data_IF_446101577841
#
_entry.id   IF_446101577841
#
_cell.length_a   1.000
_cell.length_b   1.000
_cell.length_c   1.000
_cell.angle_alpha   90.00
_cell.angle_beta   90.00
_cell.angle_gamma   90.00
#
_symmetry.space_group_name_H-M   'P 1'
#
loop_
_entity.id
_entity.type
_entity.pdbx_description
1 polymer ?
#
# COMPACT_ATOMS: atom_id res chain seq x y z
N UNK A 1 -20.79 -2.15 -0.88
CA UNK A 1 -20.87 -2.84 -1.53
C UNK A 1 -20.50 -4.46 -1.63
N UNK A 2 -18.99 -4.54 -1.24
CA UNK A 2 -18.09 -6.10 -0.47
C UNK A 2 -18.51 -5.81 0.63
N UNK A 3 -18.78 -6.93 1.71
CA UNK A 3 -18.73 -6.84 2.93
C UNK A 3 -17.56 -8.12 3.54
N UNK A 4 -16.82 -8.26 3.88
CA UNK A 4 -16.15 -9.42 4.63
C UNK A 4 -16.69 -9.52 6.01
N UNK A 5 -17.12 -10.41 6.73
CA UNK A 5 -17.42 -10.20 8.57
C UNK A 5 -16.67 -11.65 8.90
N UNK A 6 -15.63 -11.33 9.63
CA UNK A 6 -15.06 -12.62 10.63
C UNK A 6 -14.26 -13.36 10.16
N UNK A 7 -13.55 -13.32 8.79
CA UNK A 7 -13.55 -14.31 7.91
C UNK A 7 -11.84 -14.51 8.79
N UNK A 8 -12.10 -15.61 8.92
CA UNK A 8 -10.69 -16.48 9.33
C UNK A 8 -10.70 -17.82 8.41
N UNK A 9 -9.47 -18.05 8.63
CA UNK A 9 -8.87 -19.68 7.51
C UNK A 9 -7.27 -19.72 8.65
N UNK A 10 -7.42 -21.49 8.86
CA UNK A 10 -6.29 -21.68 9.56
C UNK A 10 -5.55 -22.65 8.79
N UNK A 11 -3.85 -22.04 8.59
CA UNK A 11 -3.35 -23.70 7.90
C UNK A 11 -2.18 -24.00 8.84
N UNK A 12 -1.72 -24.46 8.62
CA UNK A 12 -0.75 -25.17 9.36
C UNK A 12 0.82 -24.15 9.87
N UNK A 13 0.94 -23.27 9.51
CA UNK A 13 1.62 -22.41 9.78
C UNK A 13 1.16 -20.80 9.56
N UNK A 14 -0.15 -20.53 8.86
CA UNK A 14 -0.66 -19.48 8.67
C UNK A 14 -2.20 -19.41 8.99
N UNK A 15 -2.17 -18.50 9.44
CA UNK A 15 -3.79 -18.20 10.10
C UNK A 15 -3.98 -16.79 9.49
N UNK A 16 -5.34 -16.23 9.44
CA UNK A 16 -6.17 -15.06 8.98
C UNK A 16 -7.09 -15.49 10.03
N UNK A 17 -7.07 -13.98 11.04
CA UNK A 17 -7.97 -13.97 12.14
C UNK A 17 -8.66 -12.57 12.00
N UNK A 18 -9.89 -13.13 11.77
CA UNK A 18 -11.20 -12.66 12.32
C UNK A 18 -11.35 -11.28 11.76
N UNK A 19 -11.19 -11.28 9.89
CA UNK A 19 -11.09 -10.24 9.22
C UNK A 19 -12.31 -9.51 8.86
N UNK A 20 -12.32 -8.49 9.07
CA UNK A 20 -13.64 -7.70 9.25
C UNK A 20 -13.61 -6.15 7.87
N UNK A 21 -14.51 -6.33 7.27
CA UNK A 21 -14.64 -5.00 6.33
C UNK A 21 -14.95 -4.60 5.30
N UNK A 22 -15.26 -3.44 4.53
CA UNK A 22 -16.32 -3.26 3.76
C UNK A 22 -15.60 -2.01 2.89
N UNK A 23 -15.81 -2.50 1.47
CA UNK A 23 -15.87 -1.60 0.45
C UNK A 23 -17.00 -1.07 -0.22
N UNK A 24 -16.90 0.21 -0.81
CA UNK A 24 -18.24 1.33 -1.24
C UNK A 24 -18.02 0.98 -2.59
N UNK A 25 -19.27 1.31 -3.29
CA UNK A 25 -19.38 1.28 -4.56
C UNK A 25 -18.35 2.42 -5.45
N UNK A 26 -17.48 2.45 -6.60
CA UNK A 26 -16.61 3.12 -7.05
C UNK A 26 -15.24 3.34 -6.42
N UNK A 27 -14.92 2.51 -5.06
CA UNK A 27 -14.09 2.63 -4.20
C UNK A 27 -12.92 1.75 -4.81
N UNK A 28 -11.87 2.48 -4.56
CA UNK A 28 -10.59 1.76 -4.92
C UNK A 28 -9.45 1.18 -3.01
N UNK A 29 -10.38 0.17 -2.53
CA UNK A 29 -9.96 -0.27 -1.21
C UNK A 29 -8.39 -0.61 -1.48
N UNK A 30 -7.33 -0.63 -0.83
CA UNK A 30 -5.84 -1.05 -0.79
C UNK A 30 -6.15 -2.03 0.80
N UNK A 31 -5.62 -3.62 0.33
CA UNK A 31 -5.02 -4.05 1.64
C UNK A 31 -3.46 -4.02 1.30
N UNK A 32 -2.66 -3.27 2.70
CA UNK A 32 -1.54 -2.87 2.56
C UNK A 32 -0.97 -3.89 3.78
N UNK A 33 0.38 -4.28 3.28
CA UNK A 33 1.14 -5.28 4.51
C UNK A 33 1.90 -5.92 4.30
N UNK A 34 3.19 -6.50 4.69
CA UNK A 34 4.38 -6.76 4.34
C UNK A 34 4.21 -8.16 3.49
N UNK A 35 5.28 -9.10 3.01
CA UNK A 35 4.50 -10.52 2.38
C UNK A 35 4.88 -11.19 3.47
N UNK A 36 3.91 -12.23 2.94
CA UNK A 36 3.74 -13.41 3.68
C UNK A 36 2.30 -12.99 4.96
N UNK A 37 1.58 -11.74 4.58
CA UNK A 37 0.46 -11.39 5.99
C UNK A 37 -0.46 -11.88 5.34
N UNK A 38 -0.80 -12.64 4.36
CA UNK A 38 -1.58 -13.29 3.83
C UNK A 38 -3.11 -12.92 2.99
N UNK A 39 -2.40 -11.35 2.67
CA UNK A 39 -3.15 -10.52 1.34
C UNK A 39 -4.21 -11.18 0.09
N UNK A 40 -3.27 -12.13 -0.09
CA UNK A 40 -3.47 -12.97 -1.71
C UNK A 40 -4.93 -14.45 -1.00
N UNK A 41 -4.50 -14.82 0.55
CA UNK A 41 -5.21 -15.43 0.66
C UNK A 41 -6.35 -14.98 1.12
N UNK A 42 -6.61 -13.88 1.42
CA UNK A 42 -7.82 -13.33 1.89
C UNK A 42 -8.89 -12.84 0.51
N UNK A 43 -7.83 -12.49 -0.83
CA UNK A 43 -8.39 -11.87 -2.25
C UNK A 43 -8.85 -13.68 -2.54
N UNK A 44 -8.05 -14.65 -2.42
CA UNK A 44 -8.54 -15.53 -2.69
C UNK A 44 -9.73 -15.99 -2.18
N UNK A 45 -10.28 -16.46 -0.99
CA UNK A 45 -11.06 -16.70 -0.27
C UNK A 45 -12.26 -15.56 -0.94
N UNK A 46 -12.11 -14.24 -0.89
CA UNK A 46 -13.55 -13.15 -1.62
C UNK A 46 -13.56 -14.06 -3.17
N UNK A 47 -12.89 -14.42 -3.26
CA UNK A 47 -12.80 -14.58 -5.42
C UNK A 47 -13.91 -16.29 -4.97
N UNK A 48 -13.76 -16.84 -3.80
CA UNK A 48 -14.16 -18.31 -3.97
C UNK A 48 -13.81 -18.94 -4.73
N UNK A 49 -12.11 -19.25 -4.49
CA UNK A 49 -11.59 -20.16 -4.72
C UNK A 49 -10.73 -20.94 -3.48
N UNK A 50 -10.49 -20.23 -2.28
CA UNK A 50 -10.54 -20.55 -0.99
C UNK A 50 -11.84 -20.71 -0.34
N UNK A 51 -12.13 -21.49 0.54
CA UNK A 51 -13.06 -21.89 1.54
C UNK A 51 -12.60 -21.01 2.50
N UNK A 52 -13.51 -19.89 3.83
CA UNK A 52 -13.26 -19.54 4.97
C UNK A 52 -13.55 -20.65 5.85
N UNK A 53 -12.66 -20.71 7.39
CA UNK A 53 -13.08 -21.56 8.11
C UNK A 53 -14.04 -20.89 8.88
N UNK A 54 -14.31 -19.46 9.01
CA UNK A 54 -15.18 -18.96 9.73
C UNK A 54 -15.37 -17.70 9.17
N UNK A 55 -16.29 -16.83 9.13
CA UNK A 55 -17.21 -15.59 8.64
C UNK A 55 -18.21 -15.50 7.41
N UNK A 56 -18.01 -14.86 6.78
CA UNK A 56 -19.40 -14.38 6.00
C UNK A 56 -18.83 -12.91 5.06
N UNK A 57 -19.69 -13.46 3.36
CA UNK A 57 -19.00 -12.11 2.33
C UNK A 57 -20.05 -12.26 1.68
N UNK A 58 -20.69 -10.54 1.48
CA UNK A 58 -21.44 -10.15 1.52
C UNK A 58 -21.55 -9.34 0.10
N UNK A 59 -21.78 -9.64 -1.12
CA UNK A 59 -21.67 -8.80 -2.11
C UNK A 59 -23.32 -8.19 -2.60
N UNK A 60 -23.26 -6.89 -2.98
CA UNK A 60 -24.44 -5.97 -2.54
C UNK A 60 -25.67 -6.61 -2.03
N UNK A 61 -24.99 -7.09 -0.36
CA UNK A 61 -26.24 -7.46 0.38
C UNK A 61 -26.89 -8.82 0.09
N UNK A 62 -26.13 -9.66 -1.03
CA UNK A 62 -26.26 -11.20 -0.99
C UNK A 62 -24.91 -12.02 -0.59
N UNK A 63 -25.40 -12.65 0.72
CA UNK A 63 -24.37 -13.77 0.59
C UNK A 63 -23.43 -14.86 0.04
N UNK A 64 -22.79 -14.66 -0.45
CA UNK A 64 -21.88 -15.57 -1.35
C UNK A 64 -21.11 -16.16 -0.88
N UNK A 65 -20.82 -16.51 0.30
CA UNK A 65 -19.57 -17.17 1.20
C UNK A 65 -19.44 -18.79 0.26
N UNK A 66 -20.92 -19.19 0.38
CA UNK A 66 -20.32 -21.15 -0.22
C UNK A 66 -20.73 -21.31 -1.98
N UNK A 67 -20.56 -19.43 -2.72
CA UNK A 67 -20.65 -19.77 -3.90
C UNK A 67 -19.42 -20.19 -4.85
N UNK A 68 -19.28 -20.39 -5.68
CA UNK A 68 -18.15 -20.94 -6.47
C UNK A 68 -18.00 -19.51 -7.28
N UNK A 69 -16.47 -19.81 -7.48
CA UNK A 69 -15.75 -18.57 -8.04
C UNK A 69 -16.95 -18.02 -9.03
N UNK A 70 -17.05 -18.48 -10.26
CA UNK A 70 -17.78 -17.97 -11.71
C UNK A 70 -19.48 -17.47 -11.23
N UNK A 71 -19.99 -17.60 -10.27
CA UNK A 71 -21.47 -17.78 -9.39
C UNK A 71 -21.16 -16.02 -8.61
N UNK A 72 -20.01 -15.80 -8.07
CA UNK A 72 -19.80 -14.56 -7.48
C UNK A 72 -19.81 -13.34 -8.51
N UNK A 73 -19.17 -13.27 -9.65
CA UNK A 73 -19.43 -12.02 -10.91
C UNK A 73 -18.38 -11.56 -10.15
N UNK A 74 -17.49 -11.83 -9.45
CA UNK A 74 -16.34 -10.84 -9.51
C UNK A 74 -15.49 -11.02 -10.91
N UNK A 75 -14.50 -10.71 -10.70
CA UNK A 75 -13.05 -10.27 -11.75
C UNK A 75 -12.00 -10.63 -11.08
N UNK A 76 -10.95 -11.13 -11.32
CA UNK A 76 -9.64 -11.73 -10.44
C UNK A 76 -8.68 -11.41 -11.48
N UNK A 77 -7.29 -10.55 -10.97
CA UNK A 77 -6.20 -10.65 -11.44
C UNK A 77 -5.07 -10.48 -11.18
N UNK A 78 -4.53 -11.96 -11.01
CA UNK A 78 -3.51 -12.27 -10.19
C UNK A 78 -1.98 -11.79 -10.31
N UNK A 79 -1.43 -12.00 -9.60
CA UNK A 79 0.45 -11.55 -9.58
C UNK A 79 0.94 -12.04 -11.12
N UNK A 80 0.58 -12.98 -11.42
CA UNK A 80 1.16 -13.89 -12.51
C UNK A 80 0.42 -13.12 -14.39
N UNK A 81 -0.78 -12.33 -13.83
CA UNK A 81 -2.01 -11.91 -14.68
C UNK A 81 -2.79 -12.99 -15.80
N UNK A 82 -2.12 -14.46 -15.54
CA UNK A 82 -2.70 -15.45 -15.90
C UNK A 82 -3.52 -15.02 -17.25
N UNK A 83 -2.77 -15.22 -18.55
CA UNK A 83 -3.46 -14.46 -20.06
C UNK A 83 -3.15 -15.78 -20.26
N UNK A 84 -3.90 -16.60 -21.32
CA UNK A 84 -4.34 -17.78 -21.95
C UNK A 84 -3.29 -17.94 -23.12
N UNK A 85 -1.94 -18.36 -23.07
CA UNK A 85 -1.19 -18.26 -23.26
C UNK A 85 -1.17 -18.58 -25.11
N UNK A 86 -2.17 -19.65 -25.62
CA UNK A 86 -2.44 -20.02 -26.92
C UNK A 86 -3.18 -19.10 -27.42
N UNK A 87 -4.48 -18.14 -26.51
CA UNK A 87 -5.32 -17.28 -27.25
C UNK A 87 -4.75 -15.83 -27.65
N UNK A 88 -5.00 -15.19 -28.80
CA UNK A 88 -4.98 -13.66 -28.89
C UNK A 88 -5.06 -12.97 -27.69
N UNK A 89 -4.33 -11.84 -28.01
CA UNK A 89 -4.58 -10.36 -26.94
C UNK A 89 -6.49 -10.21 -27.04
N UNK A 90 -6.63 -10.11 -28.57
CA UNK A 90 -8.38 -10.19 -28.53
C UNK A 90 -9.40 -11.22 -27.77
N UNK A 91 -8.79 -12.56 -28.02
CA UNK A 91 -9.82 -13.51 -27.19
C UNK A 91 -9.00 -13.77 -25.99
N UNK A 92 -8.02 -13.10 -25.63
CA UNK A 92 -8.30 -13.58 -23.75
C UNK A 92 -9.11 -12.36 -23.19
N UNK A 93 -9.04 -10.82 -24.23
CA UNK A 93 -9.85 -9.76 -23.73
C UNK A 93 -11.80 -10.51 -23.94
N UNK A 94 -12.04 -11.23 -24.97
CA UNK A 94 -13.42 -11.52 -25.23
C UNK A 94 -13.90 -12.79 -24.64
N UNK A 95 -12.43 -13.26 -23.57
CA UNK A 95 -13.07 -14.63 -23.16
C UNK A 95 -14.17 -14.96 -22.25
N UNK A 96 -14.32 -13.63 -21.38
CA UNK A 96 -15.36 -13.98 -20.58
C UNK A 96 -17.05 -13.54 -21.13
N UNK A 97 -16.91 -12.56 -21.96
CA UNK A 97 -18.31 -12.47 -22.82
C UNK A 97 -18.39 -13.46 -23.35
N UNK A 98 -17.82 -14.35 -23.94
CA UNK A 98 -17.61 -15.54 -24.93
C UNK A 98 -18.56 -16.43 -24.19
N UNK A 99 -18.23 -16.75 -22.55
CA UNK A 99 -18.61 -17.99 -21.93
C UNK A 99 -19.90 -17.23 -21.54
N UNK A 100 -20.25 -15.79 -21.22
CA UNK A 100 -21.51 -15.20 -21.09
C UNK A 100 -22.43 -15.12 -22.56
N UNK A 101 -22.14 -15.62 -23.01
CA UNK A 101 -22.91 -15.62 -24.61
C UNK A 101 -23.32 -14.60 -25.44
N UNK A 102 -22.73 -13.01 -24.67
CA UNK A 102 -22.87 -12.25 -25.57
C UNK A 102 -22.50 -12.23 -26.91
N UNK A 103 -23.65 -10.99 -27.76
CA UNK A 103 -23.74 -11.21 -29.26
C UNK A 103 -22.05 -11.05 -29.24
N UNK A 104 -22.02 -11.62 -30.89
CA UNK A 104 -20.66 -11.21 -31.41
C UNK A 104 -20.17 -9.93 -32.16
N UNK A 105 -21.22 -9.28 -32.12
CA UNK A 105 -20.96 -8.00 -32.46
C UNK A 105 -20.51 -6.72 -31.28
N UNK A 106 -21.53 -7.18 -30.24
CA UNK A 106 -21.34 -6.31 -29.23
C UNK A 106 -19.87 -6.99 -28.52
N UNK A 107 -19.32 -8.52 -28.21
CA UNK A 107 -17.88 -8.75 -28.07
C UNK A 107 -17.02 -7.65 -29.28
N UNK A 108 -17.50 -7.50 -30.04
CA UNK A 108 -15.96 -6.79 -30.98
C UNK A 108 -16.03 -4.97 -30.72
N UNK A 109 -17.77 -4.45 -30.68
CA UNK A 109 -17.31 -3.23 -29.59
C UNK A 109 -16.71 -3.09 -28.61
N UNK A 110 -17.41 -3.90 -27.43
CA UNK A 110 -16.54 -3.51 -26.10
C UNK A 110 -15.03 -3.96 -25.62
N UNK A 111 -14.75 -5.07 -26.51
CA UNK A 111 -13.30 -5.57 -27.04
C UNK A 111 -12.43 -4.07 -27.27
N UNK A 112 -12.74 -3.63 -28.28
CA UNK A 112 -12.39 -2.47 -29.16
C UNK A 112 -12.37 -1.27 -28.25
N UNK A 113 -13.72 -0.90 -27.35
CA UNK A 113 -13.62 0.18 -26.70
C UNK A 113 -12.28 -0.06 -25.38
N UNK A 114 -12.34 -1.28 -24.75
CA UNK A 114 -11.71 -0.99 -23.31
C UNK A 114 -10.64 -1.41 -24.23
N UNK A 115 -9.83 -1.89 -25.37
CA UNK A 115 -8.41 -1.81 -25.70
C UNK A 115 -8.14 -0.45 -25.93
N UNK A 116 -9.18 0.24 -26.26
CA UNK A 116 -8.53 1.81 -26.60
C UNK A 116 -8.04 2.47 -25.36
N UNK A 117 -9.16 2.38 -24.47
CA UNK A 117 -9.10 3.07 -23.08
C UNK A 117 -7.73 2.67 -22.82
N UNK A 118 -7.43 1.24 -23.00
CA UNK A 118 -5.97 0.82 -22.09
C UNK A 118 -4.67 1.28 -23.09
N UNK A 119 -4.84 1.64 -24.43
CA UNK A 119 -3.94 1.79 -24.75
C UNK A 119 -3.20 0.49 -25.92
N UNK A 120 -4.15 -0.63 -26.36
CA UNK A 120 -3.52 -1.86 -26.07
C UNK A 120 -4.04 -2.07 -27.72
N UNK A 121 -5.20 -1.38 -28.35
CA UNK A 121 -5.48 -1.98 -29.44
C UNK A 121 -4.72 -2.41 -30.99
N UNK A 122 -3.50 -1.94 -30.97
CA UNK A 122 -2.27 -2.23 -31.77
C UNK A 122 -2.07 -3.69 -31.27
N UNK A 123 -1.99 -4.07 -30.47
CA UNK A 123 -1.39 -5.70 -29.90
C UNK A 123 -2.79 -6.66 -29.62
N UNK A 124 -3.99 -6.02 -29.95
CA UNK A 124 -5.44 -7.67 -30.38
C UNK A 124 -5.07 -8.41 -31.47
N UNK A 125 -4.17 -8.47 -32.27
CA UNK A 125 -3.41 -9.67 -33.19
C UNK A 125 -1.96 -10.68 -32.55
N UNK A 126 -1.33 -10.32 -31.16
CA UNK A 126 -0.07 -10.82 -30.69
C UNK A 126 -0.83 -11.64 -29.92
N UNK A 127 0.11 -12.59 -29.11
CA UNK A 127 -0.13 -13.84 -27.95
C UNK A 127 0.68 -13.20 -26.90
N UNK A 128 0.41 -13.73 -26.03
CA UNK A 128 1.07 -12.48 -24.53
C UNK A 128 2.29 -13.09 -24.53
N UNK A 129 2.65 -14.26 -24.63
CA UNK A 129 4.32 -14.40 -25.24
C UNK A 129 4.97 -13.19 -25.39
N UNK A 130 4.29 -12.53 -26.23
CA UNK A 130 5.44 -11.65 -27.49
C UNK A 130 4.91 -10.15 -26.77
N UNK A 131 4.44 -9.84 -25.65
CA UNK A 131 4.52 -8.84 -24.58
C UNK A 131 4.88 -8.28 -23.63
N UNK A 132 5.74 -7.22 -23.43
CA UNK A 132 6.30 -6.88 -22.61
C UNK A 132 5.79 -6.69 -20.93
N UNK A 133 5.73 -6.87 -20.03
CA UNK A 133 5.11 -7.13 -18.57
C UNK A 133 3.77 -6.23 -18.21
N UNK A 134 4.39 -4.65 -18.71
CA UNK A 134 3.27 -3.70 -18.44
C UNK A 134 2.04 -3.73 -19.83
N UNK A 135 2.71 -4.38 -20.65
CA UNK A 135 1.32 -4.68 -21.55
C UNK A 135 0.50 -5.94 -21.39
N UNK A 136 1.54 -6.88 -20.95
CA UNK A 136 0.35 -8.00 -20.57
C UNK A 136 -0.43 -7.39 -19.07
N UNK A 137 -0.06 -6.79 -18.26
CA UNK A 137 -0.79 -5.67 -17.29
C UNK A 137 -2.28 -5.81 -17.96
N UNK A 138 -1.48 -4.52 -19.17
CA UNK A 138 -2.84 -4.00 -19.45
C UNK A 138 -3.75 -4.77 -19.96
N UNK A 139 -3.43 -6.08 -20.56
CA UNK A 139 -4.34 -7.18 -21.14
C UNK A 139 -5.33 -7.63 -20.29
N UNK A 140 -4.48 -8.35 -19.20
CA UNK A 140 -5.32 -8.33 -18.05
C UNK A 140 -6.27 -8.19 -17.27
N UNK A 141 -5.98 -6.24 -17.62
CA UNK A 141 -7.16 -5.68 -16.66
C UNK A 141 -7.89 -5.43 -17.53
N UNK A 142 -7.62 -5.30 -19.31
CA UNK A 142 -9.05 -5.10 -20.07
C UNK A 142 -10.52 -6.57 -20.13
N UNK A 143 -9.56 -7.57 -19.79
CA UNK A 143 -9.75 -8.84 -19.76
C UNK A 143 -11.06 -9.01 -18.69
N UNK A 144 -10.45 -8.23 -16.95
CA UNK A 144 -11.29 -7.97 -16.04
C UNK A 144 -12.44 -6.82 -16.03
N UNK A 145 -11.90 -5.88 -16.91
CA UNK A 145 -12.82 -4.87 -16.94
C UNK A 145 -13.77 -4.80 -17.99
N UNK A 146 -13.96 -5.77 -19.14
CA UNK A 146 -14.42 -5.61 -20.13
C UNK A 146 -15.95 -6.18 -20.03
N UNK A 147 -15.84 -7.27 -18.71
CA UNK A 147 -17.06 -7.78 -18.54
C UNK A 147 -18.10 -6.83 -17.28
N UNK A 148 -17.69 -6.00 -17.24
CA UNK A 148 -17.88 -4.85 -16.19
C UNK A 148 -18.33 -5.53 -14.75
N UNK A 149 -17.59 -5.85 -14.03
CA UNK A 149 -17.85 -6.70 -13.20
C UNK A 149 -18.08 -5.42 -11.58
N UNK A 150 -18.75 -5.95 -10.86
CA UNK A 150 -19.09 -5.17 -10.19
C UNK A 150 -18.19 -4.58 -8.92
N UNK A 151 -17.00 -5.88 -8.69
CA UNK A 151 -15.53 -5.56 -8.01
C UNK A 151 -14.38 -6.32 -8.93
N UNK A 152 -13.13 -5.60 -9.24
CA UNK A 152 -12.57 -6.25 -9.43
C UNK A 152 -11.41 -6.62 -8.04
N UNK A 153 -10.51 -7.73 -7.85
CA UNK A 153 -9.84 -7.94 -7.40
C UNK A 153 -8.71 -7.97 -7.95
N UNK A 154 -7.50 -7.22 -7.19
CA UNK A 154 -6.10 -7.22 -7.75
C UNK A 154 -4.74 -7.82 -6.58
N UNK A 155 -4.77 -8.92 -7.10
CA UNK A 155 -3.36 -9.22 -6.27
C UNK A 155 -1.85 -8.92 -6.84
N UNK A 156 -0.76 -7.89 -6.07
CA UNK A 156 0.20 -6.99 -6.73
C UNK A 156 0.47 -6.80 -8.11
N UNK A 157 -0.58 -6.24 -8.92
CA UNK A 157 -0.84 -6.00 -10.16
C UNK A 157 0.65 -5.14 -10.51
N UNK A 158 1.27 -4.70 -10.05
CA UNK A 158 2.56 -4.19 -10.48
C UNK A 158 3.83 -4.99 -10.20
N UNK A 159 3.88 -6.27 -9.41
CA UNK A 159 5.03 -6.78 -8.62
C UNK A 159 5.93 -6.72 -9.71
N UNK A 160 5.84 -7.43 -10.56
CA UNK A 160 6.51 -7.60 -12.09
C UNK A 160 7.17 -6.44 -12.84
N UNK A 161 7.18 -5.52 -12.49
CA UNK A 161 7.65 -4.30 -13.58
C UNK A 161 8.83 -3.57 -12.72
N UNK A 162 9.49 -3.46 -13.79
CA UNK A 162 10.75 -2.00 -13.38
C UNK A 162 10.08 -0.81 -12.36
N UNK A 163 10.76 -0.31 -12.38
CA UNK A 163 10.34 1.16 -11.24
C UNK A 163 9.78 2.35 -12.20
N UNK A 164 10.39 2.51 -13.40
CA UNK A 164 9.88 3.56 -14.28
C UNK A 164 8.52 2.73 -14.95
N UNK A 165 8.26 1.90 -15.25
CA UNK A 165 7.02 1.15 -16.70
C UNK A 165 5.72 0.92 -14.99
N UNK A 166 6.31 0.57 -14.09
CA UNK A 166 5.23 0.66 -12.30
C UNK A 166 5.01 2.07 -12.24
N UNK A 167 5.50 3.05 -12.15
CA UNK A 167 5.13 4.70 -11.67
C UNK A 167 4.19 5.22 -13.17
N UNK A 168 4.42 4.73 -14.10
CA UNK A 168 3.77 5.38 -15.37
C UNK A 168 2.54 4.50 -15.26
N UNK A 169 2.54 3.18 -15.10
CA UNK A 169 1.06 1.91 -14.85
C UNK A 169 0.28 2.78 -13.52
N UNK A 170 0.75 3.05 -13.00
CA UNK A 170 -0.12 3.42 -11.22
C UNK A 170 -0.69 4.71 -12.03
N UNK A 171 0.08 5.54 -12.81
CA UNK A 171 -0.69 7.26 -12.77
C UNK A 171 -2.05 6.73 -14.22
N UNK A 172 -1.73 5.96 -14.80
CA UNK A 172 -2.79 5.49 -16.07
C UNK A 172 -3.65 4.67 -15.28
N UNK A 173 -3.49 3.70 -14.08
CA UNK A 173 -4.73 2.90 -13.16
C UNK A 173 -5.27 4.39 -12.74
N UNK A 174 -4.71 5.29 -12.07
CA UNK A 174 -5.93 6.33 -11.35
C UNK A 174 -6.41 7.19 -12.67
N UNK A 175 -6.42 7.22 -13.80
CA UNK A 175 -6.66 7.97 -15.27
C UNK A 175 -8.51 6.56 -15.51
N UNK A 176 -7.54 5.42 -15.97
CA UNK A 176 -8.82 4.60 -15.81
C UNK A 176 -9.71 4.30 -14.60
N UNK A 177 -9.39 4.10 -13.78
CA UNK A 177 -10.31 4.48 -12.66
C UNK A 177 -11.45 5.55 -12.85
N UNK A 178 -10.55 6.57 -13.02
CA UNK A 178 -11.69 8.03 -13.14
C UNK A 178 -12.38 7.76 -14.21
N UNK A 179 -11.80 7.41 -15.48
CA UNK A 179 -12.88 6.89 -17.13
C UNK A 179 -13.52 5.91 -17.32
N UNK A 180 -13.63 4.60 -16.24
CA UNK A 180 -14.37 3.79 -16.05
C UNK A 180 -15.10 3.41 -14.70
N UNK A 181 -14.99 4.17 -13.50
CA UNK A 181 -16.26 4.03 -12.48
C UNK A 181 -15.51 2.87 -11.68
N UNK A 182 -14.88 2.09 -11.89
CA UNK A 182 -14.72 0.79 -11.29
C UNK A 182 -14.89 0.64 -9.99
N UNK A 183 -15.44 -0.45 -8.95
CA UNK A 183 -14.72 -0.61 -7.44
C UNK A 183 -13.64 -1.51 -7.85
N UNK A 184 -12.56 -1.30 -7.07
CA UNK A 184 -11.32 -2.40 -6.81
C UNK A 184 -11.10 -2.94 -5.39
N UNK A 185 -10.66 -3.92 -5.16
CA UNK A 185 -10.31 -4.47 -3.89
C UNK A 185 -8.55 -4.62 -4.30
N UNK A 186 -7.57 -4.06 -3.76
CA UNK A 186 -6.39 -4.61 -4.32
C UNK A 186 -5.31 -4.69 -3.14
N UNK A 187 -4.51 -5.31 -2.92
CA UNK A 187 -3.59 -6.44 -2.27
C UNK A 187 -2.39 -5.93 -2.93
N UNK A 188 -1.43 -5.14 -1.95
CA UNK A 188 -0.26 -5.01 -2.53
C UNK A 188 0.68 -4.38 -1.34
N UNK A 189 2.49 -4.66 -1.37
CA UNK A 189 3.11 -4.11 -0.23
C UNK A 189 4.11 -2.61 -0.64
N UNK A 190 2.92 -1.89 -1.93
CA UNK A 190 4.14 -0.98 -2.44
C UNK A 190 2.87 0.27 -1.48
N UNK A 191 3.72 0.77 -0.59
CA UNK A 191 3.16 2.37 0.09
C UNK A 191 2.98 3.18 -1.42
N UNK A 192 3.79 3.26 -2.32
CA UNK A 192 3.80 4.14 -2.96
C UNK A 192 2.34 4.19 -4.24
N UNK A 193 2.03 2.46 -4.32
CA UNK A 193 0.51 2.09 -5.10
C UNK A 193 -0.97 2.36 -3.96
N UNK A 194 -0.19 2.46 -2.36
CA UNK A 194 -1.43 2.49 -1.63
C UNK A 194 -2.06 4.42 -1.52
N UNK A 195 -0.85 4.86 -1.50
CA UNK A 195 -1.12 6.03 -1.65
C UNK A 195 -1.66 7.12 -2.96
N UNK A 196 -1.04 6.12 -3.80
CA UNK A 196 -1.38 7.25 -4.89
C UNK A 196 -2.66 6.44 -5.87
N UNK A 197 -3.37 5.38 -5.08
CA UNK A 197 -4.52 4.68 -6.14
C UNK A 197 -5.62 4.81 -4.93
N UNK A 198 -5.12 4.49 -3.81
CA UNK A 198 -6.32 4.26 -2.52
C UNK A 198 -7.07 5.23 -2.26
N UNK A 199 -8.27 5.09 -2.16
CA UNK A 199 -9.49 5.86 -1.40
C UNK A 199 -9.42 5.82 0.13
N UNK A 200 -9.43 4.06 0.38
CA UNK A 200 -8.97 3.79 1.85
C UNK A 200 -8.22 2.82 2.10
N UNK A 201 -7.37 2.54 2.89
CA UNK A 201 -6.08 1.41 3.01
C UNK A 201 -6.28 0.77 4.48
N UNK A 202 -6.37 -0.61 4.32
CA UNK A 202 -6.83 -1.47 5.29
C UNK A 202 -4.97 -1.97 5.54
N UNK A 203 -4.20 -1.93 6.73
CA UNK A 203 -3.19 -2.71 6.81
C UNK A 203 -3.09 -3.87 7.68
N UNK A 204 -2.92 -4.97 7.04
CA UNK A 204 -2.59 -6.28 7.30
C UNK A 204 -0.97 -6.61 8.12
N UNK A 205 -1.37 -6.92 8.86
CA UNK A 205 -0.28 -7.53 9.59
C UNK A 205 -0.38 -9.02 10.25
N UNK A 206 0.49 -10.40 10.20
CA UNK A 206 0.31 -11.25 10.67
C UNK A 206 -1.29 -11.84 10.69
N UNK A 207 -1.48 -11.70 9.18
CA UNK A 207 -3.13 -12.29 9.19
C UNK A 207 -4.04 -11.62 9.97
N UNK A 208 -3.99 -10.73 10.44
CA UNK A 208 -5.01 -9.80 11.04
C UNK A 208 -5.01 -8.25 10.52
N UNK A 209 -6.31 -8.14 10.24
CA UNK A 209 -6.38 -6.31 10.05
C UNK A 209 -6.01 -5.24 11.03
N UNK A 210 -5.41 -4.66 11.17
CA UNK A 210 -4.80 -3.89 12.19
C UNK A 210 -5.16 -2.90 12.29
N UNK A 211 -5.69 -1.69 11.52
CA UNK A 211 -6.46 -0.67 10.93
C UNK A 211 -6.79 -0.46 9.73
N UNK A 212 -7.48 0.34 9.35
CA UNK A 212 -8.77 0.67 8.38
C UNK A 212 -9.02 2.05 8.37
N UNK A 213 -8.70 3.17 7.36
CA UNK A 213 -9.10 4.43 7.43
C UNK A 213 -8.77 4.85 5.68
N UNK A 214 -8.89 6.36 6.19
CA UNK A 214 -8.39 6.78 4.87
C UNK A 214 -7.02 6.87 4.66
N UNK A 215 -6.49 6.85 3.42
CA UNK A 215 -5.29 6.76 3.17
C UNK A 215 -4.13 7.92 4.32
N UNK A 216 -4.25 9.10 4.19
CA UNK A 216 -4.41 10.02 4.69
C UNK A 216 -4.20 9.54 6.25
N UNK A 217 -5.37 9.37 6.91
CA UNK A 217 -5.35 9.41 8.14
C UNK A 217 -4.14 7.86 8.50
N UNK A 218 -4.42 6.68 8.13
CA UNK A 218 -3.77 5.51 8.56
C UNK A 218 -1.86 6.17 8.03
N UNK A 219 -1.69 6.54 6.84
CA UNK A 219 -0.64 7.00 7.36
C UNK A 219 0.17 8.27 7.91
N UNK A 220 -0.82 9.30 8.49
CA UNK A 220 -0.59 10.32 9.51
C UNK A 220 -0.78 10.26 10.92
N UNK A 221 -2.14 9.03 10.83
CA UNK A 221 -2.23 8.51 12.28
C UNK A 221 -2.42 7.01 12.48
N UNK A 222 -1.54 6.27 12.73
CA UNK A 222 -0.99 4.67 12.78
C UNK A 222 -1.67 4.54 14.43
N UNK A 223 -2.60 3.66 14.40
CA UNK A 223 -3.57 2.76 15.67
C UNK A 223 -2.30 2.62 16.53
N UNK A 224 -1.50 1.93 16.43
CA UNK A 224 -0.41 1.13 17.31
C UNK A 224 0.90 1.52 16.99
N UNK A 225 2.04 1.06 17.53
CA UNK A 225 3.79 1.12 17.31
C UNK A 225 3.96 -0.01 16.37
N UNK A 226 2.98 -1.05 15.94
CA UNK A 226 2.98 -2.32 15.20
C UNK A 226 3.00 -1.38 13.64
N UNK A 227 1.73 -0.76 13.54
CA UNK A 227 1.46 0.11 12.71
C UNK A 227 2.30 0.81 12.21
N UNK A 228 2.73 2.02 12.69
CA UNK A 228 3.88 2.68 12.33
C UNK A 228 4.81 2.60 12.59
N UNK A 229 5.25 1.04 12.86
CA UNK A 229 6.94 0.80 12.53
C UNK A 229 6.69 0.33 11.26
N UNK A 230 5.59 -0.46 10.75
CA UNK A 230 5.63 -1.01 9.48
C UNK A 230 5.28 0.13 8.48
N UNK A 231 4.78 1.28 8.94
CA UNK A 231 4.19 2.38 8.25
C UNK A 231 5.75 3.49 7.55
N UNK A 232 7.01 2.96 8.78
CA UNK A 232 8.59 3.73 7.94
C UNK A 232 8.63 4.82 9.61
N UNK A 233 7.96 4.60 10.82
CA UNK A 233 8.26 5.42 11.85
C UNK A 233 9.59 4.67 12.65
N UNK A 234 10.83 4.72 12.13
CA UNK A 234 12.21 3.99 12.69
C UNK A 234 12.02 4.72 14.30
N UNK A 235 12.10 5.71 14.40
CA UNK A 235 12.28 6.24 15.54
C UNK A 235 11.01 6.28 16.79
N UNK A 236 11.04 5.51 17.42
CA UNK A 236 10.01 5.13 18.77
C UNK A 236 10.65 5.64 20.03
N UNK A 237 10.10 6.79 20.61
CA UNK A 237 10.99 7.55 21.48
C UNK A 237 9.75 7.25 23.05
N UNK A 238 10.12 6.74 24.29
CA UNK A 238 9.47 6.63 25.17
C UNK A 238 10.02 7.27 26.07
N UNK A 239 9.26 7.57 26.99
CA UNK A 239 9.43 9.02 27.73
C UNK A 239 7.93 9.07 28.74
N UNK A 240 8.37 10.19 29.78
CA UNK A 240 7.11 10.78 31.02
C UNK A 240 6.66 11.84 29.92
N UNK A 241 5.50 11.74 29.86
CA UNK A 241 4.97 13.24 29.11
C UNK A 241 4.29 14.26 30.75
N UNK A 242 4.12 15.35 30.39
CA UNK A 242 3.90 16.26 30.92
C UNK A 242 3.48 17.51 30.37
N UNK A 243 2.17 17.66 29.97
CA UNK A 243 1.57 18.92 29.40
C UNK A 243 2.17 18.34 28.06
N UNK A 244 2.46 19.34 27.12
CA UNK A 244 3.34 19.57 26.09
C UNK A 244 4.78 18.97 25.92
N UNK A 245 5.58 18.51 26.97
CA UNK A 245 6.39 17.98 27.22
C UNK A 245 6.91 16.39 27.13
N UNK A 246 7.75 15.72 26.49
CA UNK A 246 8.27 14.82 26.39
C UNK A 246 9.68 14.50 27.32
N UNK A 247 9.72 14.09 28.21
CA UNK A 247 11.27 13.64 29.16
C UNK A 247 11.75 12.21 28.71
N UNK A 248 12.51 12.07 27.69
CA UNK A 248 12.49 10.47 27.21
C UNK A 248 14.54 11.07 27.41
N UNK A 249 15.06 9.70 28.15
CA UNK A 249 16.34 9.82 28.25
C UNK A 249 17.43 10.72 28.08
N UNK A 250 16.87 11.96 28.72
CA UNK A 250 17.70 13.11 29.70
C UNK A 250 17.29 14.09 28.75
N UNK A 251 16.53 13.90 27.39
CA UNK A 251 16.24 15.11 26.52
C UNK A 251 14.81 15.65 26.87
N UNK A 252 14.58 16.65 26.41
CA UNK A 252 12.84 17.52 26.70
C UNK A 252 12.93 17.24 25.25
N UNK A 253 11.56 16.92 24.85
CA UNK A 253 11.18 16.66 23.69
C UNK A 253 9.68 17.60 24.08
N UNK A 254 9.39 18.47 22.90
CA UNK A 254 7.97 19.31 22.59
C UNK A 254 6.61 18.53 21.26
N UNK A 255 5.83 18.16 22.05
CA UNK A 255 4.77 17.45 21.43
C UNK A 255 3.83 18.37 20.85
N UNK A 256 2.87 17.53 19.96
CA UNK A 256 2.05 18.22 19.13
C UNK A 256 1.01 18.30 20.12
N UNK A 257 0.69 17.58 20.91
CA UNK A 257 -0.72 17.77 21.76
C UNK A 257 -0.33 17.31 23.16
N UNK A 258 -1.26 17.56 24.11
CA UNK A 258 -0.98 17.56 25.84
C UNK A 258 -1.19 16.07 25.83
N UNK A 259 -0.27 15.33 26.62
CA UNK A 259 -0.18 14.08 27.24
C UNK A 259 -0.11 13.71 28.55
N UNK A 260 0.33 12.80 29.03
CA UNK A 260 0.35 12.66 30.74
C UNK A 260 1.07 11.14 30.98
N UNK A 261 1.63 11.25 31.71
CA UNK A 261 2.59 9.95 31.92
C UNK A 261 3.07 9.31 31.06
N UNK A 262 3.66 8.24 31.27
CA UNK A 262 4.25 6.91 30.17
C UNK A 262 3.49 6.89 28.55
N UNK A 263 4.58 7.65 27.79
CA UNK A 263 4.39 7.89 26.47
C UNK A 263 5.06 7.34 25.21
N UNK A 264 4.20 6.72 24.33
CA UNK A 264 5.30 6.51 23.06
C UNK A 264 5.04 7.46 22.32
N UNK A 265 5.96 8.17 21.70
CA UNK A 265 5.93 8.79 20.41
C UNK A 265 6.69 8.56 19.33
N UNK A 266 6.36 8.25 17.80
CA UNK A 266 7.07 8.30 16.76
C UNK A 266 7.64 8.62 15.71
N UNK A 267 8.39 8.84 15.41
CA UNK A 267 9.15 9.88 14.68
C UNK A 267 9.62 9.53 13.32
N UNK A 268 9.56 10.12 12.17
CA UNK A 268 9.82 9.35 10.68
C UNK A 268 11.03 10.17 10.35
N UNK A 269 12.27 9.36 10.13
CA UNK A 269 13.64 9.71 9.47
C UNK A 269 13.41 10.86 8.54
N UNK A 270 12.49 10.39 7.94
CA UNK A 270 12.65 11.95 6.44
C UNK A 270 11.69 13.08 7.33
N UNK A 271 11.56 13.47 8.73
CA UNK A 271 11.15 14.30 9.35
C UNK A 271 11.97 15.17 9.79
N UNK A 272 13.54 14.51 10.01
CA UNK A 272 14.93 15.09 10.78
C UNK A 272 15.41 15.93 9.73
N UNK A 273 15.54 17.17 9.78
CA UNK A 273 16.62 18.01 9.22
C UNK A 273 17.59 18.09 10.30
N UNK A 274 18.80 17.51 9.23
CA UNK A 274 20.28 17.94 9.38
C UNK A 274 20.86 19.45 9.36
N UNK A 275 21.87 20.10 10.23
CA UNK A 275 22.33 21.39 9.78
C UNK A 275 23.64 21.00 10.77
N UNK A 276 24.56 22.38 10.18
CA UNK A 276 26.03 22.11 10.57
C UNK A 276 25.60 23.56 11.83
N UNK A 277 24.42 24.25 12.14
CA UNK A 277 24.50 25.30 12.65
C UNK A 277 23.15 25.21 13.42
N UNK A 278 22.16 25.81 14.26
CA UNK A 278 21.30 25.90 14.27
C UNK A 278 20.71 26.99 13.25
N UNK A 279 19.32 26.33 13.04
CA UNK A 279 18.42 26.84 12.27
C UNK A 279 16.89 27.88 12.49
N UNK A 280 17.04 28.77 12.09
CA UNK A 280 15.47 29.49 12.03
C UNK A 280 15.06 28.73 11.54
N UNK A 281 13.58 27.81 12.12
CA UNK A 281 13.08 27.69 11.43
C UNK A 281 11.42 27.09 12.46
N UNK A 282 9.88 26.76 11.73
CA UNK A 282 9.54 26.33 12.71
C UNK A 282 9.17 25.19 13.32
N UNK A 283 10.22 24.37 13.20
CA UNK A 283 10.89 22.99 14.30
C UNK A 283 10.62 23.58 15.91
N UNK A 284 10.07 23.21 16.42
CA UNK A 284 10.55 23.48 17.77
C UNK A 284 11.56 22.55 18.71
N UNK A 285 11.74 21.35 18.06
CA UNK A 285 12.71 20.50 18.76
C UNK A 285 13.90 20.42 18.04
N UNK A 286 15.08 21.11 18.85
CA UNK A 286 16.21 21.29 18.13
C UNK A 286 17.79 20.65 18.82
N UNK A 287 18.12 20.26 18.62
CA UNK A 287 19.30 19.20 19.52
C UNK A 287 20.68 19.11 19.10
N UNK A 288 21.23 19.59 19.82
CA UNK A 288 22.92 19.10 18.90
C UNK A 288 23.29 17.41 18.99
N UNK A 289 23.81 16.86 18.42
CA UNK A 289 23.91 15.42 18.14
C UNK A 289 25.38 15.18 17.66
N UNK A 290 25.83 13.62 17.59
CA UNK A 290 26.87 12.68 17.54
C UNK A 290 26.15 12.16 16.82
N UNK A 291 26.93 12.07 15.44
CA UNK A 291 26.93 11.00 14.44
C UNK A 291 27.42 9.55 14.47
N UNK A 292 26.67 8.45 14.85
CA UNK A 292 27.43 7.54 15.46
C UNK A 292 27.86 6.42 14.57
N UNK A 293 26.85 6.47 12.95
CA UNK A 293 27.25 5.98 11.79
C UNK A 293 26.56 6.32 11.07
N UNK A 294 27.31 6.11 9.75
CA UNK A 294 26.36 5.96 7.81
C UNK A 294 26.40 5.17 7.32
N UNK A 295 24.66 4.96 7.39
CA UNK A 295 24.87 3.75 5.95
C UNK A 295 23.85 3.95 4.50
N UNK A 296 24.74 3.51 3.34
CA UNK A 296 23.90 3.89 2.44
C UNK A 296 23.00 3.08 2.33
N UNK A 297 21.83 3.72 1.39
CA UNK A 297 20.62 2.94 0.90
C UNK A 297 20.16 3.67 -0.51
N UNK A 298 21.21 3.34 -1.38
CA UNK A 298 21.13 3.90 -2.49
C UNK A 298 21.21 5.42 -2.71
N UNK A 299 20.02 5.89 -3.07
CA UNK A 299 19.75 7.84 -2.77
C UNK A 299 20.04 8.18 -2.30
N UNK A 300 19.73 7.47 -1.37
CA UNK A 300 19.32 7.65 0.21
C UNK A 300 20.39 7.10 1.43
N UNK A 301 20.98 8.45 2.46
CA UNK A 301 21.67 8.04 3.94
C UNK A 301 21.18 8.16 5.04
N UNK A 302 21.27 6.91 5.20
CA UNK A 302 20.42 6.72 7.07
C UNK A 302 21.65 7.39 7.78
N UNK A 303 21.71 8.28 8.58
CA UNK A 303 22.58 8.69 9.58
C UNK A 303 21.97 8.71 11.12
N UNK A 304 22.54 7.51 11.56
CA UNK A 304 22.53 7.36 13.22
C UNK A 304 23.23 8.64 14.64
N UNK A 305 21.80 8.86 15.11
CA UNK A 305 22.12 10.12 15.93
C UNK A 305 22.07 9.63 17.03
N UNK A 306 22.97 10.28 17.99
CA UNK A 306 23.12 10.07 19.23
C UNK A 306 23.08 11.83 20.31
N UNK A 307 21.38 11.99 20.53
CA UNK A 307 21.46 13.33 21.50
C UNK A 307 21.57 12.79 23.34
N UNK A 308 22.80 13.01 23.98
CA UNK A 308 22.57 12.56 25.71
C UNK A 308 22.70 11.13 25.30
N UNK A 309 21.36 10.32 25.73
CA UNK A 309 20.91 9.33 26.00
C UNK A 309 20.24 8.72 24.68
N UNK A 310 19.61 9.16 24.10
CA UNK A 310 18.77 9.79 23.27
C UNK A 310 18.79 9.04 21.78
N UNK A 311 18.57 7.99 20.53
CA UNK A 311 19.35 7.43 19.71
C UNK A 311 17.90 7.73 18.67
N UNK A 312 18.57 8.48 17.64
CA UNK A 312 17.40 8.65 16.49
C UNK A 312 18.09 8.29 15.00
N UNK A 313 17.13 8.14 14.28
CA UNK A 313 17.88 7.67 12.73
C UNK A 313 17.75 8.96 12.15
N UNK A 314 17.97 9.50 10.62
CA UNK A 314 17.62 10.84 9.76
C UNK A 314 18.19 10.28 8.41
N UNK A 315 16.89 10.51 7.45
CA UNK A 315 17.61 10.17 6.32
C UNK A 315 17.84 11.50 5.73
N UNK A 316 19.42 11.63 5.34
CA UNK A 316 19.70 11.96 3.95
C UNK A 316 19.68 12.06 2.93
N UNK A 317 20.24 13.22 1.83
CA UNK A 317 20.64 12.86 0.45
C UNK A 317 22.30 12.75 0.28
N UNK A 318 22.75 11.99 -0.64
CA UNK A 318 24.23 11.66 -0.68
C UNK A 318 25.01 13.01 -1.05
N UNK A 319 24.08 14.11 -1.70
CA UNK A 319 24.84 15.21 -1.88
C UNK A 319 24.85 16.10 -0.61
N UNK A 320 23.80 16.16 0.21
CA UNK A 320 23.71 16.60 1.95
C UNK A 320 24.82 15.92 2.78
N UNK A 321 25.10 14.55 2.70
CA UNK A 321 26.29 14.00 3.33
C UNK A 321 27.62 14.54 2.92
N UNK A 322 27.98 14.92 1.66
CA UNK A 322 29.21 15.48 1.23
C UNK A 322 29.52 16.51 1.80
N UNK A 323 28.41 17.56 1.53
CA UNK A 323 28.33 18.69 1.50
C UNK A 323 28.51 19.41 2.75
N UNK A 324 28.36 18.79 3.76
CA UNK A 324 28.02 18.64 5.48
C UNK A 324 28.88 18.07 6.03
N UNK A 325 30.00 17.18 5.36
CA UNK A 325 31.23 16.38 5.95
C UNK A 325 30.38 15.54 6.49
N UNK A 326 29.59 14.74 6.53
CA UNK A 326 28.76 14.05 7.69
C UNK A 326 29.26 12.66 8.00
N UNK A 327 30.07 12.57 8.80
CA UNK A 327 30.87 11.15 8.96
C UNK A 327 30.87 10.93 10.48
N UNK A 328 30.77 9.83 10.80
CA UNK A 328 31.05 9.16 12.10
C UNK A 328 31.68 10.11 13.20
N UNK A 329 31.45 10.76 14.29
CA UNK A 329 32.00 11.67 15.18
C UNK A 329 31.64 13.09 15.56
N UNK A 330 31.36 13.19 13.75
CA UNK A 330 30.46 14.65 13.73
C UNK A 330 29.52 15.28 14.46
N UNK A 331 29.41 16.84 14.68
CA UNK A 331 28.62 17.09 15.70
C UNK A 331 27.71 17.80 14.71
N UNK A 332 26.52 17.85 14.53
CA UNK A 332 25.39 18.36 13.79
C UNK A 332 24.17 18.64 14.68
N UNK A 333 23.33 19.33 14.12
CA UNK A 333 22.53 19.88 14.69
C UNK A 333 20.83 19.30 14.05
N UNK A 334 19.85 18.30 15.11
CA UNK A 334 18.64 17.44 14.70
C UNK A 334 17.52 18.70 15.01
N UNK A 335 17.07 18.62 14.03
CA UNK A 335 15.27 19.69 14.08
C UNK A 335 14.46 18.78 13.76
N UNK A 336 13.65 19.13 14.05
CA UNK A 336 12.10 18.68 13.57
C UNK A 336 11.29 19.48 14.29
N UNK A 337 9.85 19.17 13.73
CA UNK A 337 8.82 19.97 14.18
C UNK A 337 8.27 19.11 15.19
N UNK A 338 7.35 19.63 16.10
CA UNK A 338 6.30 19.12 16.99
C UNK A 338 5.28 18.60 16.26
N UNK A 339 4.29 18.79 15.20
CA UNK A 339 3.73 17.95 14.56
C UNK A 339 4.02 17.12 13.76
N UNK A 340 5.18 16.55 13.50
CA UNK A 340 5.90 15.52 12.95
C UNK A 340 5.94 14.08 13.41
N UNK A 341 5.70 14.56 15.27
CA UNK A 341 5.72 13.62 16.22
C UNK A 341 3.75 13.05 15.91
N UNK A 342 3.78 11.76 15.99
CA UNK A 342 2.88 10.85 16.74
C UNK A 342 2.61 10.68 18.04
N UNK A 343 1.98 10.65 18.95
CA UNK A 343 1.57 10.00 19.73
C UNK A 343 0.71 9.03 20.19
N UNK A 344 0.85 7.74 20.82
CA UNK A 344 0.61 6.54 20.97
C UNK A 344 0.15 6.61 22.45
#
# INVERSE_FOLDING_TARGET
MLRAKGISKDWREFHLRDITFEVEAGEHFIILGPSGAGKTVLLEIIAGIIEPDSGRIYLNGRDVTELPPEKRGLAYVPQNYALFPNMSVYDNIAFGLKVRKVPKPEIERRVREISKVLGIEHLLHRKPRTLSGGEQQRVALARALVVEPPLILLDEPFANLDVQTRSRLIGEMKRWKRELGFTALHVTHSFEEAVSLGDRVGVMLDGRLVQVGSVKEVFSKPASEEVARFLGFENIIEGIAEGRKLRANGVEIELPVEAKGRVRVGLRPEDIILSLEPIRTSARNEFKATVESVEELGPLIRVHLRIGNLHLRAFITRSSMLEMGITKGREVYVSFKASALHVF
#
